data_IF_817022262345
#
_entry.id   IF_817022262345
#
_cell.length_a   1.000
_cell.length_b   1.000
_cell.length_c   1.000
_cell.angle_alpha   90.00
_cell.angle_beta   90.00
_cell.angle_gamma   90.00
#
_symmetry.space_group_name_H-M   'P 1'
#
loop_
_entity.id
_entity.type
_entity.pdbx_description
1 polymer ?
#
# COMPACT_ATOMS: atom_id res chain seq x y z
N UNK A 1 4.68 2.16 -9.10
CA UNK A 1 5.60 2.18 -7.89
C UNK A 1 4.94 2.56 -6.60
N UNK A 2 4.96 1.38 -5.54
CA UNK A 2 4.11 1.76 -3.97
C UNK A 2 5.49 2.31 -3.09
N UNK A 3 4.90 3.45 -2.86
CA UNK A 3 5.81 3.69 -1.67
C UNK A 3 5.47 3.52 -0.12
N UNK A 4 6.58 2.91 1.06
CA UNK A 4 6.03 3.16 2.44
C UNK A 4 5.41 3.99 2.85
N UNK A 5 5.51 4.89 2.70
CA UNK A 5 4.32 5.87 3.40
C UNK A 5 2.82 5.30 2.71
N UNK A 6 3.21 5.35 1.39
CA UNK A 6 1.19 4.73 0.90
C UNK A 6 1.07 3.52 1.53
N UNK A 7 1.97 2.91 1.60
CA UNK A 7 1.23 1.46 1.94
C UNK A 7 0.73 2.00 3.95
N UNK A 8 1.54 2.20 4.72
CA UNK A 8 1.18 2.67 5.83
C UNK A 8 -0.38 3.10 5.70
N UNK A 9 -0.28 4.59 4.78
CA UNK A 9 -1.75 5.36 4.88
C UNK A 9 -3.05 4.32 4.23
N UNK A 10 -2.36 3.56 3.52
CA UNK A 10 -4.00 2.47 3.30
C UNK A 10 -4.02 1.93 4.48
N UNK A 11 -3.47 1.75 4.71
CA UNK A 11 -3.54 0.33 6.35
C UNK A 11 -4.30 1.84 7.44
N UNK A 12 -3.90 2.73 7.59
CA UNK A 12 -4.37 3.73 7.88
C UNK A 12 -5.92 3.81 8.02
N UNK A 13 -6.41 3.86 6.36
CA UNK A 13 -7.41 4.11 5.93
C UNK A 13 -8.53 2.66 5.86
N UNK A 14 -7.73 2.05 5.55
CA UNK A 14 -8.49 0.51 6.22
C UNK A 14 -8.95 0.02 7.46
N UNK A 15 -8.14 0.64 8.46
CA UNK A 15 -8.20 0.62 9.77
C UNK A 15 -7.73 -0.87 10.22
N UNK A 16 -6.31 -1.06 9.33
CA UNK A 16 -6.07 -2.25 9.45
C UNK A 16 -4.70 -2.63 10.49
N UNK A 17 -4.15 -3.51 10.69
CA UNK A 17 -2.93 -3.60 11.07
C UNK A 17 -1.42 -4.22 10.42
N UNK A 18 -0.32 -4.22 10.82
CA UNK A 18 0.17 -5.41 9.39
C UNK A 18 -0.09 -6.77 8.86
N UNK A 19 -0.27 -7.28 10.41
CA UNK A 19 -0.47 -8.66 10.24
C UNK A 19 -2.08 -9.17 9.62
N UNK A 20 -2.68 -7.99 9.90
CA UNK A 20 -4.06 -8.42 8.09
C UNK A 20 -3.88 -8.06 7.06
N UNK A 21 -2.84 -7.01 7.19
CA UNK A 21 -2.61 -6.76 5.69
C UNK A 21 -1.85 -7.73 4.74
N UNK A 22 -0.74 -8.81 6.09
CA UNK A 22 -0.67 -9.78 5.05
C UNK A 22 -1.30 -10.97 5.08
N UNK A 23 -1.88 -11.22 6.20
CA UNK A 23 -3.00 -12.09 5.72
C UNK A 23 -3.88 -12.02 4.70
N UNK A 24 -4.02 -10.25 3.97
CA UNK A 24 -4.80 -10.19 2.66
C UNK A 24 -4.24 -10.31 1.53
N UNK A 25 -2.65 -9.66 1.70
CA UNK A 25 -1.56 -10.47 0.75
C UNK A 25 -1.31 -11.35 0.42
N UNK A 26 -1.70 -12.16 1.06
CA UNK A 26 -0.83 -13.73 1.16
C UNK A 26 0.64 -13.65 1.38
N UNK A 27 0.99 -12.42 2.21
CA UNK A 27 2.59 -12.41 2.03
C UNK A 27 2.80 -12.64 3.67
N UNK A 28 3.87 -13.16 3.95
CA UNK A 28 4.24 -12.90 5.35
C UNK A 28 4.53 -12.44 6.38
N UNK A 29 4.12 -11.42 7.50
CA UNK A 29 4.16 -11.00 8.35
C UNK A 29 5.30 -10.22 7.91
N UNK A 30 6.79 -11.04 8.62
CA UNK A 30 8.21 -10.26 8.21
C UNK A 30 8.22 -9.48 6.64
N UNK A 31 7.60 -9.73 5.56
CA UNK A 31 7.55 -9.58 4.32
C UNK A 31 6.87 -8.26 4.40
N UNK A 32 5.90 -8.03 4.75
CA UNK A 32 5.25 -6.40 5.00
C UNK A 32 5.89 -5.63 5.85
N UNK A 33 6.58 -6.22 7.04
CA UNK A 33 7.39 -5.68 8.07
C UNK A 33 8.46 -4.89 7.23
N UNK A 34 9.22 -5.91 6.41
CA UNK A 34 10.28 -5.35 5.29
C UNK A 34 9.77 -3.77 4.55
N UNK A 35 9.09 -4.41 3.74
CA UNK A 35 8.10 -3.58 2.78
C UNK A 35 8.09 -1.89 3.81
N UNK A 36 6.93 -2.20 4.49
CA UNK A 36 6.89 -0.64 5.32
C UNK A 36 8.07 0.10 6.07
N UNK A 37 8.89 -0.68 5.97
CA UNK A 37 10.49 -0.16 6.85
C UNK A 37 11.37 0.73 5.48
N UNK A 38 10.76 0.20 4.36
CA UNK A 38 11.52 0.99 3.26
C UNK A 38 11.52 2.24 3.03
N UNK A 39 12.99 3.11 3.17
CA UNK A 39 13.17 4.33 3.02
C UNK A 39 12.79 4.50 1.72
N UNK A 40 11.12 5.25 1.58
CA UNK A 40 10.41 5.37 -0.11
C UNK A 40 10.30 4.46 -0.64
N UNK A 41 10.60 4.19 -1.92
CA UNK A 41 9.62 3.38 -2.77
C UNK A 41 10.30 1.45 -2.15
N UNK A 42 8.97 1.05 -1.82
CA UNK A 42 9.12 -0.39 -1.30
C UNK A 42 9.75 -1.52 -2.24
N UNK A 43 10.80 -1.90 -1.38
CA UNK A 43 11.56 -3.21 -2.26
C UNK A 43 11.42 -4.45 -1.79
N UNK A 44 11.30 -5.07 -2.62
CA UNK A 44 10.93 -6.77 -3.30
C UNK A 44 10.76 -6.99 -4.49
N UNK A 45 10.39 -8.36 -4.67
CA UNK A 45 10.02 -9.20 -5.74
C UNK A 45 8.92 -8.32 -6.45
N UNK A 46 9.10 -8.89 -7.57
CA UNK A 46 7.60 -8.23 -8.75
C UNK A 46 6.16 -9.34 -8.19
N UNK A 47 6.52 -10.25 -8.29
CA UNK A 47 5.33 -11.38 -7.25
C UNK A 47 4.87 -10.76 -5.92
N UNK A 48 5.71 -10.06 -5.30
CA UNK A 48 5.24 -9.61 -3.95
C UNK A 48 4.57 -8.50 -4.11
N UNK A 49 5.03 -7.69 -4.98
CA UNK A 49 4.78 -6.56 -5.31
C UNK A 49 3.31 -6.36 -5.94
N UNK A 50 3.23 -7.53 -6.47
CA UNK A 50 1.56 -7.40 -7.09
C UNK A 50 0.95 -7.96 -6.47
N UNK A 51 1.01 -9.32 -5.53
CA UNK A 51 0.10 -9.46 -4.47
C UNK A 51 -0.97 -8.04 -3.56
N UNK A 52 0.61 -7.59 -3.10
CA UNK A 52 0.18 -6.46 -2.13
C UNK A 52 -0.58 -5.24 -2.76
N UNK A 53 -0.51 -5.03 -3.77
CA UNK A 53 -1.17 -4.02 -4.61
C UNK A 53 -2.73 -4.04 -5.48
N UNK A 54 -2.73 -5.87 -5.55
CA UNK A 54 -4.03 -6.56 -5.95
C UNK A 54 -4.79 -6.69 -4.76
N UNK A 55 -4.34 -6.76 -3.18
CA UNK A 55 -4.63 -7.01 -1.71
C UNK A 55 -5.20 -5.53 -1.49
N UNK A 56 -4.94 -4.63 -1.62
CA UNK A 56 -5.20 -3.28 -1.63
C UNK A 56 -6.31 -2.68 -2.49
N UNK A 57 -6.08 -2.67 -3.46
CA UNK A 57 -7.38 -2.66 -4.60
C UNK A 57 -8.50 -3.67 -4.19
N UNK A 58 -8.56 -5.07 -3.75
CA UNK A 58 -9.81 -5.77 -3.09
C UNK A 58 -10.49 -5.11 -2.24
N UNK A 59 -9.58 -4.47 -1.19
CA UNK A 59 -9.96 -3.68 0.27
C UNK A 59 -10.62 -2.49 -0.06
N UNK A 60 -10.47 -1.93 -1.41
CA UNK A 60 -11.10 -0.54 -1.60
C UNK A 60 -10.33 0.45 -1.82
N UNK A 61 -8.68 0.17 -1.38
CA UNK A 61 -7.99 1.25 -2.06
C UNK A 61 -7.71 1.79 -3.30
N UNK A 62 -7.92 2.65 -3.62
CA UNK A 62 -6.77 3.32 -5.23
C UNK A 62 -5.92 4.11 -4.65
N UNK A 63 -4.47 3.26 -4.85
CA UNK A 63 -3.33 4.14 -5.13
C UNK A 63 -2.97 4.74 -6.19
N UNK A 64 -2.85 6.05 -6.08
CA UNK A 64 -2.20 7.51 -6.77
C UNK A 64 -1.34 7.48 -7.15
N UNK A 65 -0.94 7.21 -8.33
CA UNK A 65 1.21 7.16 -8.65
C UNK A 65 1.12 9.05 -8.53
N UNK A 66 2.30 9.04 -8.13
CA UNK A 66 3.38 10.43 -8.77
C UNK A 66 2.38 11.46 -9.83
N UNK A 67 2.03 12.66 -9.42
CA UNK A 67 1.45 13.60 -10.45
C UNK A 67 -0.23 12.87 -11.12
N UNK A 68 -0.28 11.98 -10.39
CA UNK A 68 -1.46 11.22 -10.94
C UNK A 68 -2.81 12.09 -10.43
N UNK A 69 -3.94 12.26 -11.61
CA UNK A 69 -5.24 12.99 -11.30
C UNK A 69 -5.94 11.93 -10.12
N UNK A 70 -6.55 12.59 -9.43
CA UNK A 70 -7.60 11.55 -8.57
C UNK A 70 -9.21 11.40 -9.12
N UNK A 71 -9.41 11.23 -10.40
CA UNK A 71 -10.60 11.32 -11.53
C UNK A 71 -11.99 11.18 -10.62
N UNK A 72 -11.83 9.43 -9.90
CA UNK A 72 -12.76 9.16 -9.12
C UNK A 72 -13.07 9.95 -7.84
N UNK A 73 -12.16 10.69 -7.04
CA UNK A 73 -12.63 11.53 -6.19
C UNK A 73 -12.76 10.71 -5.06
N UNK A 74 -13.19 11.48 -3.73
CA UNK A 74 -13.58 10.31 -2.24
C UNK A 74 -12.48 11.05 -1.40
N UNK A 75 -12.45 10.83 -0.32
CA UNK A 75 -11.92 11.17 1.25
C UNK A 75 -10.57 10.09 0.76
N UNK A 76 -9.44 10.90 1.28
CA UNK A 76 -7.93 11.04 1.17
C UNK A 76 -7.08 11.82 1.57
N UNK A 77 -5.89 11.14 1.65
CA UNK A 77 -4.80 12.07 1.96
C UNK A 77 -3.63 11.81 0.87
N UNK A 78 -2.73 13.10 0.61
CA UNK A 78 -2.07 13.43 0.35
C UNK A 78 -0.70 14.11 0.16
N UNK A 79 -0.04 13.65 0.41
CA UNK A 79 1.19 14.28 0.46
C UNK A 79 1.18 15.89 -0.55
N UNK A 80 1.64 17.54 0.20
CA UNK A 80 1.47 18.44 -0.41
C UNK A 80 3.06 18.17 -1.50
N UNK A 81 2.99 18.54 -2.53
CA UNK A 81 3.70 18.91 -3.35
C UNK A 81 4.32 20.20 -3.64
#
# INVERSE_FOLDING_TARGET
MITAAQMRAARALLSIDQRKLAELSGLSLPTVQRMEASEGVVRGNVDSLMKLVAALDAAGIELIGEGAVSQSGGRGVRLKG
#
